data_IF_078783713229
#
_entry.id   IF_078783713229
#
_cell.length_a   1.000
_cell.length_b   1.000
_cell.length_c   1.000
_cell.angle_alpha   90.00
_cell.angle_beta   90.00
_cell.angle_gamma   90.00
#
_symmetry.space_group_name_H-M   'P 1'
#
loop_
_entity.id
_entity.type
_entity.pdbx_description
1 polymer ?
#
# COMPACT_ATOMS: atom_id res chain seq x y z
N UNK A 1 7.65 -19.37 -21.72
CA UNK A 1 7.49 -19.84 -20.63
C UNK A 1 6.08 -20.33 -20.45
N UNK A 2 5.84 -21.45 -20.42
CA UNK A 2 4.77 -22.62 -20.18
C UNK A 2 4.10 -22.55 -18.94
N UNK A 3 2.78 -21.98 -19.22
CA UNK A 3 1.55 -21.90 -17.58
C UNK A 3 1.51 -23.31 -17.14
N UNK A 4 2.13 -24.70 -17.38
CA UNK A 4 2.39 -25.77 -16.79
C UNK A 4 3.46 -26.08 -15.80
N UNK A 5 4.11 -25.05 -15.86
CA UNK A 5 5.53 -24.59 -14.73
C UNK A 5 4.39 -23.63 -13.22
N UNK A 6 3.76 -23.24 -13.54
CA UNK A 6 3.02 -22.42 -12.36
C UNK A 6 2.02 -23.72 -11.25
N UNK A 7 1.15 -24.24 -12.31
CA UNK A 7 0.52 -24.96 -11.28
C UNK A 7 1.03 -26.33 -10.98
N UNK A 8 2.51 -26.53 -10.82
CA UNK A 8 3.01 -27.85 -9.89
C UNK A 8 3.23 -26.88 -8.49
N UNK A 9 3.50 -26.03 -8.81
CA UNK A 9 4.37 -24.56 -7.17
C UNK A 9 2.86 -25.22 -6.40
N UNK A 10 1.51 -24.97 -6.52
CA UNK A 10 0.56 -25.02 -5.83
C UNK A 10 -0.24 -26.50 -4.32
N UNK A 11 1.06 -28.01 -5.29
CA UNK A 11 0.76 -29.05 -5.09
C UNK A 11 1.52 -29.19 -3.56
N UNK A 12 2.49 -28.10 -2.83
CA UNK A 12 3.40 -28.63 -1.40
C UNK A 12 2.54 -27.96 -0.47
N UNK A 13 1.32 -27.60 -0.69
CA UNK A 13 0.62 -27.36 0.28
C UNK A 13 -0.40 -28.26 1.04
N UNK A 14 -0.23 -29.70 1.09
CA UNK A 14 -0.56 -30.65 1.69
C UNK A 14 -0.04 -31.03 2.56
N UNK A 15 1.02 -31.21 3.36
CA UNK A 15 1.80 -31.59 4.45
C UNK A 15 1.56 -31.15 5.62
N UNK A 16 1.02 -30.20 5.85
CA UNK A 16 1.17 -29.68 7.37
C UNK A 16 -0.42 -29.98 8.10
N UNK A 17 0.17 -31.07 8.42
CA UNK A 17 -0.63 -31.48 9.53
C UNK A 17 0.12 -32.89 10.17
N UNK A 18 0.50 -32.18 11.86
CA UNK A 18 1.35 -32.96 12.40
C UNK A 18 2.77 -33.56 12.20
N UNK A 19 4.13 -32.54 12.45
CA UNK A 19 4.83 -33.48 12.28
C UNK A 19 5.83 -32.39 13.36
N UNK A 20 7.00 -33.20 14.03
CA UNK A 20 7.78 -32.50 15.16
C UNK A 20 8.45 -31.19 14.44
N UNK A 21 8.36 -30.11 15.72
CA UNK A 21 8.60 -28.61 15.56
C UNK A 21 10.48 -28.00 14.90
N UNK A 22 11.60 -28.71 14.93
CA UNK A 22 12.42 -29.02 14.44
C UNK A 22 12.38 -29.26 12.66
N UNK A 23 11.27 -29.89 12.68
CA UNK A 23 11.23 -29.92 11.09
C UNK A 23 10.69 -28.69 9.98
N UNK A 24 9.20 -28.05 10.68
CA UNK A 24 9.05 -26.84 10.12
C UNK A 24 9.71 -25.81 10.50
N UNK A 25 10.90 -25.56 11.46
CA UNK A 25 12.10 -24.55 11.39
C UNK A 25 13.06 -24.55 10.79
N UNK A 26 13.31 -25.88 10.49
CA UNK A 26 14.78 -26.05 9.36
C UNK A 26 13.85 -25.39 7.86
N UNK A 27 12.41 -25.55 7.61
CA UNK A 27 12.01 -25.34 5.95
C UNK A 27 11.75 -23.72 5.84
N UNK A 28 11.17 -22.97 7.34
CA UNK A 28 11.50 -21.74 7.22
C UNK A 28 12.68 -21.62 7.24
N UNK A 29 13.88 -21.62 7.47
CA UNK A 29 15.34 -20.99 7.47
C UNK A 29 15.68 -21.02 6.29
N UNK A 30 15.43 -22.18 5.25
CA UNK A 30 15.49 -22.62 4.37
C UNK A 30 14.96 -21.44 3.15
N UNK A 31 13.67 -21.83 3.19
CA UNK A 31 12.98 -20.28 2.44
C UNK A 31 13.47 -19.06 3.05
N UNK A 32 13.77 -18.67 3.80
CA UNK A 32 14.38 -17.11 4.53
C UNK A 32 15.68 -17.47 3.24
N UNK A 33 16.81 -17.94 3.42
CA UNK A 33 17.91 -18.06 2.75
C UNK A 33 17.44 -18.38 1.01
N UNK A 34 16.91 -18.78 0.50
CA UNK A 34 16.14 -18.38 -0.87
C UNK A 34 15.74 -16.79 -1.08
N UNK A 35 14.98 -16.41 0.00
CA UNK A 35 14.49 -15.28 -0.08
C UNK A 35 15.14 -13.69 0.03
N UNK A 36 16.55 -14.13 0.57
CA UNK A 36 17.40 -13.14 0.76
C UNK A 36 18.19 -13.52 -0.24
N UNK A 37 18.44 -14.47 -0.60
CA UNK A 37 19.46 -14.58 -2.18
C UNK A 37 18.34 -14.16 -3.84
N UNK A 38 17.09 -13.70 -3.56
CA UNK A 38 15.99 -13.42 -4.47
C UNK A 38 16.37 -11.79 -4.27
N UNK A 39 16.29 -11.49 -3.15
CA UNK A 39 16.71 -9.67 -3.02
C UNK A 39 17.66 -9.12 -3.04
N UNK A 40 19.17 -10.20 -2.68
CA UNK A 40 20.07 -9.83 -3.17
C UNK A 40 20.48 -9.83 -4.91
N UNK A 41 20.02 -10.62 -5.51
CA UNK A 41 19.83 -10.56 -6.99
C UNK A 41 19.07 -9.60 -7.86
N UNK A 42 17.99 -9.07 -6.64
CA UNK A 42 17.10 -7.87 -7.84
C UNK A 42 17.92 -6.84 -7.18
N UNK A 43 18.69 -6.51 -6.15
CA UNK A 43 19.67 -5.34 -5.30
C UNK A 43 20.93 -5.94 -6.72
N UNK A 44 21.20 -6.78 -7.11
CA UNK A 44 22.01 -6.67 -7.81
C UNK A 44 21.81 -6.12 -9.75
N UNK A 45 20.76 -6.25 -10.23
CA UNK A 45 20.15 -5.54 -11.14
C UNK A 45 19.55 -4.76 -11.18
N UNK A 46 19.12 -3.72 -9.70
CA UNK A 46 19.20 -3.01 -9.32
C UNK A 46 20.35 -1.77 -9.74
N UNK A 47 21.40 -2.53 -8.70
CA UNK A 47 22.67 -1.49 -9.18
C UNK A 47 23.38 -1.56 -10.68
N UNK A 48 23.16 -2.56 -11.03
CA UNK A 48 23.70 -2.58 -12.95
C UNK A 48 23.18 -1.49 -13.43
N UNK A 49 21.91 -0.89 -13.42
CA UNK A 49 21.01 -0.08 -13.99
C UNK A 49 21.11 1.31 -13.66
N UNK A 50 21.91 1.77 -12.62
CA UNK A 50 22.36 2.81 -11.52
C UNK A 50 23.32 3.31 -11.20
N UNK A 51 24.22 3.21 -12.30
CA UNK A 51 25.49 3.48 -12.08
C UNK A 51 26.01 5.02 -12.80
N UNK A 52 24.71 5.46 -13.16
CA UNK A 52 25.11 6.99 -13.25
C UNK A 52 23.78 7.72 -12.79
N UNK A 53 23.81 8.62 -11.31
CA UNK A 53 23.43 9.03 -10.90
C UNK A 53 21.73 8.11 -9.63
N UNK A 54 21.93 7.76 -8.82
CA UNK A 54 21.96 8.84 -7.42
C UNK A 54 22.61 8.05 -6.10
N UNK A 55 24.30 8.23 -6.12
CA UNK A 55 24.68 8.16 -5.04
C UNK A 55 24.38 8.92 -3.98
N UNK A 56 22.94 8.95 -3.24
CA UNK A 56 22.75 9.83 -1.99
C UNK A 56 21.44 9.36 -2.22
N UNK A 57 20.44 8.75 -1.48
CA UNK A 57 20.06 9.13 -0.18
C UNK A 57 19.33 7.66 -0.23
N UNK A 58 20.09 6.28 0.21
CA UNK A 58 18.92 5.67 1.07
C UNK A 58 19.61 4.51 2.33
N UNK A 59 20.08 5.36 3.44
CA UNK A 59 20.22 4.54 4.33
C UNK A 59 19.08 5.24 5.66
N UNK A 60 18.31 4.35 5.40
CA UNK A 60 17.62 3.63 7.60
C UNK A 60 16.75 3.17 7.74
N UNK A 61 15.58 3.38 6.56
CA UNK A 61 14.51 2.32 6.55
C UNK A 61 14.18 0.92 6.53
N UNK A 62 15.65 -0.03 6.48
CA UNK A 62 15.89 -1.40 6.40
C UNK A 62 16.30 -1.52 7.80
N UNK A 63 16.93 -0.73 8.22
CA UNK A 63 17.53 -1.33 9.30
C UNK A 63 16.40 -2.14 10.63
N UNK A 64 15.38 -1.02 10.69
CA UNK A 64 13.98 -0.90 11.91
C UNK A 64 13.08 -2.07 11.18
N UNK A 65 12.97 -2.45 10.49
CA UNK A 65 12.06 -3.86 9.99
C UNK A 65 13.04 -4.90 10.10
N UNK A 66 14.30 -5.15 10.06
CA UNK A 66 14.63 -6.61 10.51
C UNK A 66 15.10 -6.66 11.68
N UNK A 67 15.40 -6.06 12.63
CA UNK A 67 15.29 -5.69 13.69
C UNK A 67 14.08 -6.44 14.67
N UNK A 68 13.05 -6.43 14.16
CA UNK A 68 11.67 -7.09 14.76
C UNK A 68 11.19 -9.04 14.35
N UNK A 69 12.00 -9.41 13.51
CA UNK A 69 11.22 -10.52 12.85
C UNK A 69 11.57 -11.60 13.64
N UNK A 70 12.53 -11.64 14.68
CA UNK A 70 12.83 -12.66 15.99
C UNK A 70 11.51 -12.62 16.99
N UNK A 71 10.52 -11.98 17.02
CA UNK A 71 9.12 -12.24 18.60
C UNK A 71 7.96 -12.37 17.66
N UNK A 72 7.09 -13.11 18.61
CA UNK A 72 5.40 -12.86 18.17
C UNK A 72 5.06 -11.71 18.06
N UNK A 73 5.75 -10.58 18.65
CA UNK A 73 4.99 -9.41 18.38
C UNK A 73 5.23 -9.01 16.59
N UNK A 74 5.80 -9.42 15.57
CA UNK A 74 6.04 -9.18 13.99
C UNK A 74 4.61 -9.60 13.97
N UNK A 75 3.82 -10.76 13.96
CA UNK A 75 2.71 -11.40 13.85
C UNK A 75 1.23 -10.99 14.12
N UNK A 76 1.70 -10.27 15.54
CA UNK A 76 0.63 -9.34 16.39
C UNK A 76 0.51 -8.23 15.71
N UNK A 77 1.58 -7.77 15.23
CA UNK A 77 1.14 -6.09 14.70
C UNK A 77 1.13 -6.25 12.96
N UNK A 78 1.09 -6.89 12.30
CA UNK A 78 0.95 -7.30 10.95
C UNK A 78 -0.83 -7.74 11.24
N UNK A 79 -0.97 -8.44 11.73
CA UNK A 79 -2.73 -8.68 12.46
C UNK A 79 -3.79 -7.49 13.02
N UNK A 80 -2.98 -6.73 13.47
CA UNK A 80 -3.61 -5.24 13.86
C UNK A 80 -3.50 -4.21 12.78
N UNK A 81 -2.38 -4.24 12.30
CA UNK A 81 -2.57 -3.25 10.14
C UNK A 81 -3.35 -3.92 10.23
N UNK A 82 -3.47 -5.38 9.39
CA UNK A 82 -4.65 -5.66 8.58
C UNK A 82 -6.49 -5.62 9.36
N UNK A 83 -6.35 -5.86 10.52
CA UNK A 83 -7.68 -5.00 10.96
C UNK A 83 -7.73 -3.56 10.82
N UNK A 84 -6.96 -3.04 11.03
CA UNK A 84 -7.03 -1.60 11.05
C UNK A 84 -7.31 -1.13 9.65
N UNK A 85 -6.52 -1.50 8.71
CA UNK A 85 -7.15 -1.21 7.58
C UNK A 85 -8.40 -1.77 6.73
N UNK A 86 -8.36 -3.15 7.12
CA UNK A 86 -9.87 -3.55 6.96
C UNK A 86 -11.26 -2.56 7.42
N UNK A 87 -11.05 -1.68 8.55
CA UNK A 87 -12.29 -1.18 9.48
C UNK A 87 -12.35 0.36 8.76
N UNK A 88 -11.18 0.91 8.26
CA UNK A 88 -10.62 1.94 7.50
C UNK A 88 -11.03 1.86 6.29
N UNK A 89 -10.89 1.00 5.38
CA UNK A 89 -11.96 0.47 3.87
C UNK A 89 -13.32 0.32 4.27
N UNK A 90 -13.94 -0.28 4.95
CA UNK A 90 -14.86 -0.35 5.09
C UNK A 90 -16.04 1.18 5.52
N UNK A 91 -15.00 1.88 6.82
CA UNK A 91 -15.49 3.37 7.07
C UNK A 91 -15.43 4.04 5.25
N UNK A 92 -14.59 3.97 4.46
CA UNK A 92 -14.36 4.41 3.40
C UNK A 92 -15.57 3.90 2.34
N UNK A 93 -16.05 3.15 2.01
CA UNK A 93 -16.94 2.71 1.85
C UNK A 93 -18.61 2.90 2.34
N UNK A 94 -18.29 3.22 3.25
CA UNK A 94 -19.92 3.47 3.74
C UNK A 94 -20.17 4.97 3.25
N UNK A 95 -19.28 6.08 3.32
CA UNK A 95 -19.05 7.86 3.39
C UNK A 95 -20.48 7.72 2.62
N UNK A 96 -21.01 8.57 2.52
CA UNK A 96 -22.17 9.44 2.02
C UNK A 96 -21.83 10.57 1.26
N UNK A 97 -22.47 11.29 0.43
CA UNK A 97 -22.19 12.71 -0.41
C UNK A 97 -23.17 13.01 -1.05
N UNK A 98 -23.31 14.38 -1.23
CA UNK A 98 -24.19 15.06 -2.93
C UNK A 98 -23.29 14.95 -3.77
N UNK A 99 -21.98 14.70 -3.59
CA UNK A 99 -21.16 14.57 -5.47
C UNK A 99 -20.05 13.97 -4.82
N UNK A 100 -20.03 12.88 -6.06
CA UNK A 100 -18.68 12.20 -5.89
C UNK A 100 -17.29 12.29 -5.55
N UNK A 101 -16.53 13.88 -5.16
CA UNK A 101 -16.05 14.25 -4.34
C UNK A 101 -16.20 14.74 -3.24
N UNK A 102 -17.33 14.80 -2.94
CA UNK A 102 -17.48 14.95 -1.53
C UNK A 102 -17.81 13.38 -0.45
N UNK A 103 -18.25 12.13 -1.56
CA UNK A 103 -18.04 11.43 -0.68
C UNK A 103 -16.71 10.92 -0.89
N UNK A 104 -15.88 11.08 -2.04
CA UNK A 104 -14.25 10.87 -1.84
C UNK A 104 -13.62 11.22 -0.21
N UNK A 105 -14.05 12.41 0.02
CA UNK A 105 -13.57 13.42 1.12
C UNK A 105 -14.13 12.74 2.07
N UNK A 106 -15.22 12.54 2.17
CA UNK A 106 -15.92 12.14 3.82
C UNK A 106 -15.25 10.24 3.84
N UNK A 107 -15.34 10.06 2.60
CA UNK A 107 -14.77 8.29 2.75
C UNK A 107 -13.04 8.16 3.12
N UNK A 108 -12.08 9.07 2.63
CA UNK A 108 -11.13 9.70 3.08
C UNK A 108 -10.70 9.91 4.68
N UNK A 109 -11.51 10.68 5.24
CA UNK A 109 -11.56 11.44 6.33
C UNK A 109 -12.16 10.31 7.32
N UNK A 110 -12.97 9.70 6.62
CA UNK A 110 -13.59 7.73 8.08
C UNK A 110 -12.46 7.35 7.68
N UNK A 111 -11.58 6.85 6.43
CA UNK A 111 -10.62 6.35 6.53
C UNK A 111 -9.31 6.26 7.70
N UNK A 112 -9.20 7.88 7.76
CA UNK A 112 -7.71 8.25 8.27
C UNK A 112 -8.42 8.59 9.93
N UNK A 113 -9.77 8.23 10.10
CA UNK A 113 -10.31 7.99 11.62
C UNK A 113 -9.94 7.02 11.84
N UNK A 114 -10.34 5.66 10.90
CA UNK A 114 -10.18 4.51 11.47
C UNK A 114 -8.88 3.83 11.74
N UNK A 115 -7.95 4.88 10.79
CA UNK A 115 -6.40 4.18 10.85
C UNK A 115 -5.87 5.22 12.42
N UNK A 116 -6.26 6.50 12.77
CA UNK A 116 -5.54 6.96 14.20
C UNK A 116 -6.16 6.21 14.80
N UNK A 117 -7.05 5.80 15.22
CA UNK A 117 -8.28 5.41 16.13
C UNK A 117 -7.00 3.83 16.32
N UNK A 118 -6.26 2.82 15.08
CA UNK A 118 -5.90 1.66 15.14
C UNK A 118 -4.40 1.66 15.04
N UNK A 119 -3.55 2.72 14.94
CA UNK A 119 -2.30 3.10 14.70
C UNK A 119 -1.56 3.90 16.02
N UNK A 120 -0.62 3.47 16.31
CA UNK A 120 0.38 4.42 17.73
C UNK A 120 0.05 6.18 17.13
N UNK A 121 0.36 6.90 18.28
CA UNK A 121 0.00 8.21 18.32
C UNK A 121 1.73 8.68 17.70
N UNK A 122 1.30 9.20 16.16
CA UNK A 122 2.27 9.53 15.45
C UNK A 122 2.68 9.15 14.44
N UNK A 123 1.75 7.90 13.96
CA UNK A 123 1.70 7.13 12.80
C UNK A 123 1.05 7.54 11.59
N UNK A 124 0.27 8.64 11.19
CA UNK A 124 0.35 9.68 10.36
C UNK A 124 0.69 10.68 10.75
N UNK A 125 1.69 11.03 9.99
CA UNK A 125 2.54 12.45 9.85
C UNK A 125 2.25 13.60 8.88
N UNK A 126 1.41 12.89 7.50
CA UNK A 126 1.07 13.79 6.30
C UNK A 126 -0.37 14.27 6.84
N UNK A 127 -0.19 15.72 6.86
CA UNK A 127 -1.86 16.66 7.01
C UNK A 127 -3.04 16.51 6.48
N UNK A 128 -4.19 16.26 6.49
CA UNK A 128 -5.49 15.72 5.90
C UNK A 128 -5.54 17.61 5.18
N UNK A 129 -5.60 16.94 3.89
CA UNK A 129 -6.20 18.18 3.12
C UNK A 129 -7.32 19.08 3.63
N UNK A 130 -7.58 20.50 3.94
CA UNK A 130 -8.88 20.64 4.35
C UNK A 130 -9.94 20.33 2.89
N UNK A 131 -10.90 20.18 3.77
CA UNK A 131 -12.50 19.88 3.16
C UNK A 131 -12.56 20.64 1.48
N UNK A 132 -12.24 22.00 1.13
CA UNK A 132 -12.79 22.76 0.30
C UNK A 132 -11.03 22.38 -0.47
N UNK A 133 -9.68 22.55 0.21
CA UNK A 133 -8.44 21.90 -0.69
C UNK A 133 -8.77 20.97 -1.37
N UNK A 134 -9.65 19.95 -0.80
CA UNK A 134 -9.48 18.79 -1.37
C UNK A 134 -10.86 18.13 -2.24
N UNK A 135 -11.86 19.02 -2.22
CA UNK A 135 -13.39 18.88 -3.12
C UNK A 135 -12.64 19.91 -4.51
N UNK A 136 -12.09 20.92 -4.12
CA UNK A 136 -11.60 21.89 -5.15
C UNK A 136 -10.09 21.05 -6.31
N UNK A 137 -9.37 20.62 -5.32
CA UNK A 137 -8.91 19.54 -6.73
C UNK A 137 -9.40 18.79 -7.09
N UNK A 138 -10.33 17.51 -6.24
CA UNK A 138 -11.00 16.62 -6.80
C UNK A 138 -11.76 17.29 -7.91
N UNK A 139 -12.21 18.11 -8.25
CA UNK A 139 -13.04 18.96 -9.21
C UNK A 139 -11.82 18.80 -10.54
N UNK A 140 -10.88 19.44 -10.37
CA UNK A 140 -10.03 19.66 -11.40
C UNK A 140 -9.78 18.18 -12.15
N UNK A 141 -10.22 17.03 -11.39
CA UNK A 141 -10.28 16.05 -12.18
C UNK A 141 -11.29 15.68 -13.33
N UNK A 142 -11.08 15.00 -14.47
CA UNK A 142 -11.39 14.41 -14.97
C UNK A 142 -13.05 13.61 -14.70
N UNK A 143 -14.36 13.70 -15.23
CA UNK A 143 -15.80 13.22 -14.21
C UNK A 143 -15.16 12.18 -14.06
N UNK A 144 -14.27 10.83 -15.16
CA UNK A 144 -14.79 8.96 -14.70
C UNK A 144 -13.54 9.32 -13.40
N UNK A 145 -12.44 9.93 -13.44
CA UNK A 145 -11.87 9.82 -12.01
C UNK A 145 -12.00 10.56 -10.99
N UNK A 146 -12.67 11.07 -10.77
CA UNK A 146 -13.80 11.92 -9.97
C UNK A 146 -14.40 10.91 -9.54
N UNK A 147 -14.99 10.06 -10.31
CA UNK A 147 -16.04 8.50 -9.75
C UNK A 147 -14.96 7.52 -9.04
N UNK A 148 -13.75 7.56 -9.61
CA UNK A 148 -13.02 6.53 -9.26
C UNK A 148 -12.12 6.77 -8.05
N UNK A 149 -12.33 8.44 -7.53
CA UNK A 149 -11.93 8.71 -6.22
C UNK A 149 -12.74 8.40 -5.17
N UNK A 150 -14.06 7.98 -5.42
CA UNK A 150 -14.97 7.24 -4.09
C UNK A 150 -14.51 5.86 -3.82
N UNK A 151 -14.14 5.61 -2.88
CA UNK A 151 -13.82 4.19 -2.20
C UNK A 151 -14.67 3.26 -2.77
N UNK A 152 -15.91 2.90 -2.31
CA UNK A 152 -16.86 2.08 -2.63
C UNK A 152 -17.11 1.92 -4.86
N UNK A 153 -17.11 3.18 -5.22
CA UNK A 153 -16.87 2.60 -6.53
C UNK A 153 -15.81 2.40 -7.07
N UNK A 154 -14.59 2.81 -6.84
CA UNK A 154 -13.25 2.00 -7.44
C UNK A 154 -13.17 0.87 -6.65
N UNK A 155 -13.28 0.13 -5.85
CA UNK A 155 -13.31 -1.09 -5.33
C UNK A 155 -14.20 -1.81 -6.13
N UNK A 156 -15.56 -1.61 -6.74
CA UNK A 156 -16.37 -2.47 -7.27
C UNK A 156 -15.46 -2.17 -9.30
N UNK A 157 -14.82 -1.03 -9.47
CA UNK A 157 -14.53 -0.79 -10.81
C UNK A 157 -12.78 -0.95 -10.60
N UNK A 158 -12.42 -1.79 -10.19
CA UNK A 158 -11.42 -1.58 -9.80
C UNK A 158 -9.85 -1.29 -11.14
N UNK A 159 -10.33 -2.48 -12.60
CA UNK A 159 -9.38 -2.60 -14.11
C UNK A 159 -9.74 -0.86 -14.65
N UNK A 160 -10.78 -0.67 -14.53
CA UNK A 160 -11.21 0.52 -14.90
C UNK A 160 -10.73 1.87 -14.84
N UNK A 161 -11.01 1.84 -13.22
CA UNK A 161 -9.98 3.17 -12.40
C UNK A 161 -8.99 3.02 -12.29
N UNK A 162 -8.47 2.23 -12.51
CA UNK A 162 -6.74 2.00 -12.54
C UNK A 162 -6.02 2.74 -13.80
N UNK A 163 -6.64 2.00 -15.45
CA UNK A 163 -6.75 2.18 -16.26
C UNK A 163 -7.28 4.27 -16.50
N UNK A 164 -7.84 4.72 -15.63
CA UNK A 164 -8.42 5.60 -15.66
C UNK A 164 -7.73 6.99 -15.03
N UNK A 165 -6.71 6.34 -13.68
CA UNK A 165 -5.75 7.12 -13.62
C UNK A 165 -3.98 6.58 -13.89
N UNK A 166 -4.03 6.10 -14.60
CA UNK A 166 -2.86 5.91 -14.98
C UNK A 166 -2.60 6.93 -16.64
N UNK A 167 -4.07 7.29 -16.96
CA UNK A 167 -4.28 8.55 -17.95
C UNK A 167 -2.92 9.58 -17.13
N UNK A 168 -2.56 10.38 -18.53
CA UNK A 168 -1.23 11.11 -18.27
C UNK A 168 -1.96 12.35 -17.53
N UNK A 169 -2.79 12.98 -18.59
CA UNK A 169 -3.37 14.64 -18.09
C UNK A 169 -4.39 14.28 -16.31
N UNK A 170 -4.54 12.79 -16.27
CA UNK A 170 -4.89 12.76 -14.55
C UNK A 170 -3.88 11.98 -13.82
N UNK A 171 -2.64 12.45 -14.36
CA UNK A 171 -1.59 12.37 -13.50
C UNK A 171 -0.73 13.27 -13.11
N UNK A 172 -1.09 14.00 -14.20
CA UNK A 172 0.10 15.35 -14.50
C UNK A 172 -1.24 16.29 -13.29
N UNK A 173 -2.29 16.33 -13.16
CA UNK A 173 -3.24 16.56 -12.38
C UNK A 173 -3.08 16.37 -10.88
N UNK A 174 -3.18 15.23 -10.49
CA UNK A 174 -2.72 14.62 -9.17
C UNK A 174 -1.51 15.16 -8.38
N UNK A 175 -0.40 15.25 -9.44
CA UNK A 175 1.15 15.95 -9.19
C UNK A 175 0.79 17.24 -8.90
N UNK A 176 0.01 18.22 -9.56
CA UNK A 176 -0.05 19.43 -9.21
C UNK A 176 -0.61 19.76 -8.04
N UNK A 177 -1.69 18.49 -7.52
CA UNK A 177 -2.27 18.94 -6.78
C UNK A 177 -1.20 18.69 -5.49
N UNK A 178 -0.36 17.51 -5.51
CA UNK A 178 0.45 16.76 -4.66
C UNK A 178 1.11 17.97 -3.94
N UNK A 179 2.45 19.05 -5.29
CA UNK A 179 2.75 20.21 -5.04
C UNK A 179 2.16 21.20 -4.47
N UNK A 180 0.77 21.64 -4.52
CA UNK A 180 0.12 22.83 -4.16
C UNK A 180 0.02 22.01 -2.42
N UNK A 181 -0.26 20.90 -2.21
CA UNK A 181 -1.02 20.72 -0.89
C UNK A 181 0.65 20.46 0.23
N UNK A 182 1.97 20.05 -1.10
CA UNK A 182 3.25 19.76 0.30
C UNK A 182 3.87 21.34 0.23
N UNK A 183 3.41 22.52 -0.98
CA UNK A 183 4.12 23.87 -0.94
C UNK A 183 3.20 25.20 -0.25
N UNK A 184 2.10 24.65 0.56
CA UNK A 184 1.25 25.68 0.95
C UNK A 184 1.68 25.92 2.42
N UNK A 185 2.90 25.33 2.64
CA UNK A 185 3.44 25.84 4.04
C UNK A 185 4.35 27.54 3.39
N UNK A 186 4.16 28.39 3.63
CA UNK A 186 4.60 29.65 3.84
C UNK A 186 3.87 30.28 4.46
#
# INVERSE_FOLDING_TARGET
MSWKNWMCGLAIFAAACGGNEEAAQAEANELAAQLEESMNMAVAEATTMAAEDVAAEVPAVAGEAAAGAGTNQGAQGLQQLGAALGEALQAAGMAEGGEPCEVAYNGMTAMMAALQKNLPPGGMQNPVPTRDQYITACRQLPADAQQCSVPAYAMQNMESCQAVMQRPEVQQKMAELRAMVQGGGN
#
